data_IF_004926019586
#
_entry.id   IF_004926019586
#
_cell.length_a   1.000
_cell.length_b   1.000
_cell.length_c   1.000
_cell.angle_alpha   90.00
_cell.angle_beta   90.00
_cell.angle_gamma   90.00
#
_symmetry.space_group_name_H-M   'P 1'
#
loop_
_entity.id
_entity.type
_entity.pdbx_description
1 polymer ?
#
# COMPACT_ATOMS: atom_id res chain seq x y z
N UNK A 1 -12.12 -4.92 3.38
CA UNK A 1 -10.79 -4.68 2.73
C UNK A 1 -10.44 -2.98 2.58
N UNK A 2 -9.07 -2.79 2.72
CA UNK A 2 -8.85 -1.62 2.18
C UNK A 2 -8.71 -0.84 0.60
N UNK A 3 -8.29 0.14 0.46
CA UNK A 3 -8.07 0.52 -0.71
C UNK A 3 -6.71 1.44 -0.93
N UNK A 4 -6.12 1.34 -1.78
CA UNK A 4 -4.90 1.58 -1.74
C UNK A 4 -4.28 2.61 -3.45
N UNK A 5 -3.94 3.78 -3.38
CA UNK A 5 -3.52 4.37 -4.56
C UNK A 5 -1.82 4.72 -4.12
N UNK A 6 -1.01 4.20 -5.45
CA UNK A 6 0.43 4.53 -5.38
C UNK A 6 0.73 5.68 -6.54
N UNK A 7 1.40 6.56 -6.65
CA UNK A 7 1.62 6.88 -7.66
C UNK A 7 3.44 7.84 -7.74
N UNK A 8 3.89 7.82 -8.28
CA UNK A 8 5.57 8.04 -8.59
C UNK A 8 5.89 9.33 -9.53
N UNK A 9 6.70 9.84 -9.73
CA UNK A 9 6.81 11.23 -10.04
C UNK A 9 5.73 12.21 -9.50
N UNK A 10 5.03 12.03 -8.25
CA UNK A 10 3.58 13.01 -7.75
C UNK A 10 4.71 14.34 -7.47
N UNK A 11 3.07 14.53 -8.29
CA UNK A 11 3.21 16.45 -8.72
C UNK A 11 1.66 16.89 -8.35
N UNK A 12 1.04 17.50 -7.44
CA UNK A 12 -0.02 17.93 -6.76
C UNK A 12 -0.62 18.54 -7.64
N UNK A 13 0.01 19.66 -8.23
CA UNK A 13 -0.59 20.00 -9.46
C UNK A 13 -1.37 19.48 -10.58
N UNK A 14 -0.51 18.39 -10.64
CA UNK A 14 -1.16 17.43 -12.00
C UNK A 14 -1.95 16.04 -11.49
N UNK A 15 -1.69 15.80 -10.07
CA UNK A 15 -2.74 14.58 -9.61
C UNK A 15 -3.84 14.70 -8.67
N UNK A 16 -4.22 15.87 -8.63
CA UNK A 16 -4.50 16.42 -7.39
C UNK A 16 -6.12 15.94 -7.43
N UNK A 17 -6.42 15.84 -8.69
CA UNK A 17 -8.06 14.93 -9.19
C UNK A 17 -7.70 13.57 -9.05
N UNK A 18 -7.08 13.09 -9.49
CA UNK A 18 -6.87 11.51 -8.92
C UNK A 18 -7.19 11.30 -7.01
N UNK A 19 -6.00 12.55 -6.48
CA UNK A 19 -6.06 12.07 -5.18
C UNK A 19 -7.40 12.64 -4.29
N UNK A 20 -8.44 13.27 -4.84
CA UNK A 20 -9.38 13.63 -4.72
C UNK A 20 -10.29 12.55 -5.13
N UNK A 21 -10.44 11.62 -6.12
CA UNK A 21 -11.07 10.62 -6.62
C UNK A 21 -10.65 9.84 -5.89
N UNK A 22 -9.57 9.43 -5.59
CA UNK A 22 -9.26 8.05 -4.74
C UNK A 22 -10.03 8.24 -3.07
N UNK A 23 -9.45 9.91 -2.58
CA UNK A 23 -10.46 9.82 -1.54
C UNK A 23 -11.96 9.77 -1.53
N UNK A 24 -12.91 10.11 -2.47
CA UNK A 24 -14.17 9.32 -2.81
C UNK A 24 -14.20 8.07 -2.46
N UNK A 25 -13.21 7.15 -2.42
CA UNK A 25 -13.24 5.64 -2.61
C UNK A 25 -13.71 5.07 -1.53
N UNK A 26 -13.27 6.36 0.22
CA UNK A 26 -13.67 5.72 1.52
C UNK A 26 -15.07 5.82 1.68
N UNK A 27 -16.12 6.27 0.55
CA UNK A 27 -17.60 6.03 0.57
C UNK A 27 -17.68 5.35 -0.31
N UNK A 28 -17.35 5.08 -1.55
CA UNK A 28 -17.78 4.57 -2.71
C UNK A 28 -17.21 2.75 -3.23
N UNK A 29 -16.28 2.67 -2.60
CA UNK A 29 -15.06 1.76 -3.16
C UNK A 29 -15.27 0.59 -2.89
N UNK A 30 -15.55 -0.33 -3.80
CA UNK A 30 -16.09 -1.45 -3.58
C UNK A 30 -15.39 -2.53 -2.30
N UNK A 31 -16.55 -3.40 -1.65
CA UNK A 31 -16.63 -3.97 -0.81
C UNK A 31 -17.35 -5.30 -1.06
N UNK A 32 -16.72 -6.08 0.18
CA UNK A 32 -17.38 -7.76 0.01
C UNK A 32 -19.02 -7.70 0.28
N UNK A 33 -19.48 -8.69 -0.45
CA UNK A 33 -21.19 -8.48 -0.24
C UNK A 33 -21.34 -8.34 0.71
N UNK A 34 -21.26 -9.18 2.02
CA UNK A 34 -21.54 -8.95 3.28
C UNK A 34 -21.14 -8.10 3.97
N UNK A 35 -20.07 -6.81 3.81
CA UNK A 35 -19.44 -6.32 4.71
C UNK A 35 -20.28 -4.87 4.20
N UNK A 36 -20.33 -3.59 5.39
CA UNK A 36 -20.89 -2.81 5.52
C UNK A 36 -20.22 -1.72 3.91
N UNK A 37 -20.89 -0.84 3.76
CA UNK A 37 -20.30 0.13 2.57
C UNK A 37 -19.43 0.95 2.90
N UNK A 38 -18.08 1.36 2.21
CA UNK A 38 -17.13 2.14 3.07
C UNK A 38 -16.04 1.69 3.89
N UNK A 39 -14.85 2.48 3.49
CA UNK A 39 -13.87 2.13 4.28
C UNK A 39 -13.41 3.17 5.13
N UNK A 40 -14.21 3.49 6.36
CA UNK A 40 -13.58 4.66 7.21
C UNK A 40 -13.33 4.29 8.33
N UNK A 41 -12.16 2.76 8.30
CA UNK A 41 -11.69 2.44 9.46
C UNK A 41 -10.39 3.11 10.03
N UNK A 42 -10.25 4.47 9.36
CA UNK A 42 -8.95 4.89 8.79
C UNK A 42 -8.61 4.89 7.72
N UNK A 43 -6.91 5.69 8.13
CA UNK A 43 -6.24 6.01 6.65
C UNK A 43 -4.99 6.21 7.01
N UNK A 44 -4.09 5.98 5.72
CA UNK A 44 -2.77 6.26 6.06
C UNK A 44 -1.48 7.10 4.60
N UNK A 45 -1.10 7.98 5.15
CA UNK A 45 -0.30 8.55 3.86
C UNK A 45 1.39 8.64 3.96
N UNK A 46 1.96 8.19 3.05
CA UNK A 46 3.56 7.80 2.72
C UNK A 46 3.42 8.84 1.59
N UNK A 47 4.72 9.51 2.10
CA UNK A 47 5.66 10.07 0.61
C UNK A 47 6.69 11.06 0.97
N UNK A 48 7.83 11.11 0.40
CA UNK A 48 9.12 11.83 0.38
C UNK A 48 9.26 12.85 0.33
N UNK A 49 10.14 13.71 1.62
CA UNK A 49 10.10 15.21 0.78
C UNK A 49 11.46 15.62 1.40
N UNK A 50 12.17 16.15 0.71
CA UNK A 50 13.93 16.76 1.58
C UNK A 50 14.55 15.50 1.51
N UNK A 51 14.32 14.35 0.68
CA UNK A 51 14.83 12.98 1.38
C UNK A 51 14.93 12.20 2.14
N UNK A 52 13.32 12.61 3.04
CA UNK A 52 13.01 12.21 4.33
C UNK A 52 11.26 11.78 4.10
N UNK A 53 11.31 10.52 4.83
CA UNK A 53 9.96 9.74 4.78
C UNK A 53 9.02 10.66 5.43
N UNK A 54 7.48 11.25 4.69
CA UNK A 54 6.89 11.83 5.91
C UNK A 54 5.81 10.73 5.86
N UNK A 55 5.06 10.28 6.88
CA UNK A 55 3.76 9.39 7.35
C UNK A 55 3.21 9.85 8.12
N UNK A 56 1.62 9.96 7.62
CA UNK A 56 0.34 10.64 8.59
C UNK A 56 -0.45 9.29 8.39
N UNK A 57 -1.17 8.86 9.72
CA UNK A 57 -2.23 7.82 9.65
C UNK A 57 -2.77 8.01 10.60
N UNK A 58 -4.41 7.71 10.41
CA UNK A 58 -5.37 8.27 11.24
C UNK A 58 -6.39 6.79 11.95
N UNK A 59 -7.10 6.52 12.80
CA UNK A 59 -7.83 5.99 12.82
C UNK A 59 -9.39 6.43 12.85
N UNK A 60 -9.28 7.52 11.90
CA UNK A 60 -10.90 8.47 11.71
C UNK A 60 -11.00 7.67 10.27
N UNK A 61 -12.41 7.86 10.03
CA UNK A 61 -12.80 7.96 8.31
C UNK A 61 -11.78 9.64 7.87
N UNK A 62 -11.27 9.20 7.02
CA UNK A 62 -10.29 9.97 5.60
C UNK A 62 -11.78 11.14 5.40
N UNK A 63 -13.02 11.00 5.06
CA UNK A 63 -14.14 11.87 4.91
C UNK A 63 -14.03 12.78 5.85
N UNK A 64 -13.89 12.77 7.11
CA UNK A 64 -13.75 13.40 8.49
C UNK A 64 -12.22 14.60 7.98
N UNK A 65 -11.26 13.89 7.64
CA UNK A 65 -9.82 14.46 7.82
C UNK A 65 -9.27 14.58 6.29
N UNK A 66 -10.10 14.72 5.42
CA UNK A 66 -9.38 15.05 3.67
C UNK A 66 -8.77 16.57 3.67
N UNK A 67 -9.27 17.10 4.37
CA UNK A 67 -8.50 18.46 4.33
C UNK A 67 -7.13 18.33 4.92
N UNK A 68 -6.96 17.11 5.82
CA UNK A 68 -5.26 17.19 6.51
C UNK A 68 -4.22 16.86 5.76
N UNK A 69 -4.91 15.42 4.38
CA UNK A 69 -4.27 15.38 3.36
C UNK A 69 -4.34 15.90 2.47
N UNK A 70 -5.00 16.59 1.72
CA UNK A 70 -5.02 17.70 0.74
C UNK A 70 -4.23 19.11 1.26
N UNK A 71 -4.07 19.27 2.17
CA UNK A 71 -3.22 20.42 2.84
C UNK A 71 -1.63 19.26 3.13
N UNK A 72 -1.29 18.34 3.33
CA UNK A 72 0.00 17.76 3.15
C UNK A 72 0.36 17.82 1.96
N UNK A 73 -0.39 17.10 1.00
CA UNK A 73 -0.01 16.82 -0.70
C UNK A 73 0.60 18.18 -1.04
N UNK A 74 -0.46 19.21 -0.78
CA UNK A 74 -0.26 20.82 -1.54
C UNK A 74 1.08 21.18 -1.17
N UNK A 75 1.21 21.65 0.48
CA UNK A 75 2.39 21.73 0.95
C UNK A 75 3.55 20.62 0.46
N UNK A 76 3.49 19.30 0.18
CA UNK A 76 4.67 18.67 -0.41
C UNK A 76 4.60 18.94 -1.74
N UNK A 77 4.03 19.45 -3.04
CA UNK A 77 3.95 19.80 -4.32
C UNK A 77 4.01 18.65 -5.23
N UNK A 78 5.76 18.28 -4.46
CA UNK A 78 6.24 17.17 -5.46
C UNK A 78 6.86 16.07 -4.62
N UNK A 79 6.61 14.84 -4.63
CA UNK A 79 7.34 13.11 -4.46
C UNK A 79 7.66 12.64 -5.41
N UNK A 80 8.59 11.73 -5.36
CA UNK A 80 9.30 10.38 -6.38
C UNK A 80 8.23 10.11 -6.01
N UNK A 81 7.75 9.72 -4.48
CA UNK A 81 6.61 8.42 -4.38
C UNK A 81 5.73 8.90 -3.49
N UNK A 82 4.31 8.66 -3.94
CA UNK A 82 3.41 8.78 -2.77
C UNK A 82 2.57 8.08 -2.47
N UNK A 83 2.18 6.90 -1.23
CA UNK A 83 0.90 5.74 -1.21
C UNK A 83 0.00 6.38 -0.65
N UNK A 84 -1.28 6.57 -1.09
CA UNK A 84 -2.44 7.11 0.04
C UNK A 84 -3.17 5.46 0.44
N UNK A 85 -4.00 5.23 1.47
CA UNK A 85 -4.54 4.11 1.91
C UNK A 85 -5.81 4.21 2.90
N UNK A 86 -7.01 3.38 2.08
CA UNK A 86 -7.55 3.86 3.31
C UNK A 86 -8.63 2.21 3.48
N UNK A 87 -8.26 2.50 4.81
CA UNK A 87 -8.53 1.33 5.12
C UNK A 87 -10.20 0.60 6.30
N UNK A 88 -10.22 -0.32 5.60
CA UNK A 88 -11.61 -1.07 5.90
C UNK A 88 -11.31 -2.06 7.25
N UNK A 89 -11.37 -2.42 8.07
CA UNK A 89 -11.66 -2.92 9.39
C UNK A 89 -12.68 -4.30 9.61
N UNK A 90 -12.44 -5.56 9.34
CA UNK A 90 -13.62 -6.41 9.56
C UNK A 90 -14.66 -6.29 10.92
N UNK A 91 -13.81 -5.61 11.93
CA UNK A 91 -14.23 -5.91 13.49
C UNK A 91 -14.53 -4.69 13.67
N UNK A 92 -15.76 -4.07 14.63
CA UNK A 92 -15.89 -2.77 15.26
C UNK A 92 -14.64 -2.80 16.23
N UNK A 93 -14.19 -1.32 16.59
CA UNK A 93 -13.19 -0.96 18.22
C UNK A 93 -11.74 -1.35 17.65
N UNK A 94 -11.10 -1.75 16.35
CA UNK A 94 -10.00 -2.11 15.58
C UNK A 94 -9.23 -1.02 15.13
N UNK A 95 -9.90 0.27 14.99
CA UNK A 95 -9.88 1.44 14.68
C UNK A 95 -8.28 1.61 15.05
N UNK A 96 -7.41 1.05 15.67
CA UNK A 96 -5.80 1.39 16.65
C UNK A 96 -4.96 1.67 15.05
N UNK A 97 -4.27 3.40 15.09
CA UNK A 97 -3.92 3.65 14.52
C UNK A 97 -2.15 3.00 14.55
N UNK A 98 -1.79 1.80 15.40
CA UNK A 98 -0.81 1.43 15.62
C UNK A 98 -0.80 -0.02 14.66
N UNK A 99 -1.89 -0.56 13.99
CA UNK A 99 -1.84 -1.42 13.28
C UNK A 99 -2.48 -1.29 11.72
N UNK A 100 -2.73 0.28 11.50
CA UNK A 100 -3.13 1.05 10.32
C UNK A 100 -1.81 1.36 9.45
N UNK A 101 -2.31 0.90 8.68
CA UNK A 101 -0.94 1.02 7.27
C UNK A 101 -0.50 2.80 7.41
N UNK A 102 0.22 3.25 6.70
CA UNK A 102 1.45 2.31 6.65
C UNK A 102 2.38 1.42 7.61
N UNK A 103 3.33 0.70 7.64
CA UNK A 103 4.41 0.18 8.07
C UNK A 103 5.55 0.58 7.49
N UNK A 104 6.55 1.31 8.32
CA UNK A 104 7.86 1.55 8.00
C UNK A 104 8.79 1.54 8.84
N UNK A 105 10.46 1.34 8.06
CA UNK A 105 11.55 0.85 8.66
C UNK A 105 12.72 1.69 8.29
N UNK A 106 13.21 2.66 8.82
CA UNK A 106 13.94 3.59 8.25
C UNK A 106 13.05 4.70 6.97
N UNK A 107 13.67 4.77 5.57
CA UNK A 107 12.95 5.12 4.90
C UNK A 107 12.19 4.31 4.41
N UNK A 108 11.94 2.96 3.99
CA UNK A 108 11.21 1.89 3.65
C UNK A 108 9.78 2.04 4.32
N UNK A 109 8.80 1.83 3.34
CA UNK A 109 7.32 2.07 3.40
C UNK A 109 6.26 0.31 2.95
N UNK A 110 5.92 0.46 3.76
CA UNK A 110 5.24 -1.14 3.49
C UNK A 110 3.03 -1.06 3.58
N UNK A 111 2.85 -1.29 2.66
CA UNK A 111 1.09 -1.31 2.75
C UNK A 111 0.73 -2.70 1.69
N UNK A 112 -0.27 -3.84 2.73
CA UNK A 112 -0.40 -5.08 2.42
C UNK A 112 -1.96 -4.82 2.58
N UNK A 113 -2.46 -5.67 1.59
CA UNK A 113 -3.76 -5.60 1.06
C UNK A 113 -3.99 -7.17 1.05
N UNK A 114 -4.58 -8.15 2.25
CA UNK A 114 -4.82 -9.27 2.56
C UNK A 114 -4.58 -9.58 3.87
N UNK A 115 -4.17 -11.47 3.90
CA UNK A 115 -4.49 -12.04 5.63
C UNK A 115 -3.28 -13.18 5.18
N UNK A 116 -1.98 -13.25 5.91
CA UNK A 116 -1.48 -14.21 6.46
C UNK A 116 -1.74 -14.75 7.72
N UNK A 117 -2.46 -16.21 7.17
CA UNK A 117 -3.24 -16.36 9.19
C UNK A 117 -1.87 -16.94 9.60
N UNK A 118 -1.46 -17.76 9.37
CA UNK A 118 -0.54 -18.59 9.74
C UNK A 118 0.91 -17.60 9.61
N UNK A 119 1.07 -15.98 10.11
CA UNK A 119 2.35 -15.88 9.69
C UNK A 119 3.08 -15.84 11.08
N UNK A 120 3.10 -16.13 11.86
CA UNK A 120 3.93 -16.41 13.06
C UNK A 120 5.25 -17.74 12.60
N UNK A 121 4.93 -18.41 11.60
CA UNK A 121 6.12 -18.65 11.03
C UNK A 121 7.03 -18.37 10.11
N UNK A 122 7.02 -16.94 9.48
CA UNK A 122 8.04 -16.19 9.49
C UNK A 122 9.00 -15.38 10.47
N UNK A 123 8.36 -15.49 12.08
CA UNK A 123 9.35 -14.79 12.68
C UNK A 123 10.34 -15.36 13.17
N UNK A 124 10.75 -16.64 12.77
CA UNK A 124 12.38 -17.42 12.78
C UNK A 124 12.97 -17.00 12.38
N UNK A 125 13.02 -16.51 11.05
CA UNK A 125 13.66 -15.79 10.02
C UNK A 125 13.71 -14.22 10.13
N UNK A 126 12.99 -13.27 11.04
CA UNK A 126 13.75 -12.19 11.19
C UNK A 126 14.47 -11.78 12.26
N UNK A 127 15.53 -10.91 11.65
CA UNK A 127 16.90 -10.77 12.03
C UNK A 127 17.08 -9.32 12.53
N UNK A 128 15.94 -8.49 12.27
CA UNK A 128 16.01 -7.34 12.79
C UNK A 128 15.50 -6.91 13.50
N UNK A 129 15.57 -6.19 14.68
CA UNK A 129 15.02 -5.90 15.85
C UNK A 129 14.01 -4.46 15.74
N UNK A 130 12.94 -4.28 17.17
CA UNK A 130 12.31 -3.45 16.80
C UNK A 130 10.53 -4.29 16.20
N UNK A 131 10.35 -5.78 16.28
CA UNK A 131 9.61 -6.21 15.55
C UNK A 131 8.61 -6.45 17.38
N UNK A 132 7.64 -5.91 17.42
CA UNK A 132 6.76 -5.46 18.70
C UNK A 132 5.87 -6.97 19.15
N UNK A 133 5.69 -7.09 19.99
CA UNK A 133 5.18 -8.56 20.38
C UNK A 133 4.05 -8.39 20.33
N UNK A 134 2.79 -7.15 19.55
CA UNK A 134 1.93 -7.17 19.30
C UNK A 134 1.55 -7.24 17.43
N UNK A 135 2.52 -7.68 16.90
CA UNK A 135 2.73 -7.40 15.79
C UNK A 135 2.14 -8.49 15.23
N UNK A 136 1.22 -7.98 14.04
CA UNK A 136 0.69 -9.22 13.08
C UNK A 136 0.89 -9.49 11.59
N UNK A 137 0.48 -10.28 11.07
CA UNK A 137 0.52 -10.56 9.52
C UNK A 137 1.32 -9.69 9.02
N UNK A 138 0.61 -8.40 8.55
CA UNK A 138 1.39 -7.46 7.93
C UNK A 138 2.98 -6.73 8.44
N UNK A 139 2.47 -6.44 9.30
CA UNK A 139 4.03 -6.52 10.37
C UNK A 139 5.27 -7.44 10.19
N UNK A 140 4.83 -8.50 10.42
CA UNK A 140 5.57 -9.36 10.56
C UNK A 140 6.07 -9.81 9.09
N UNK A 141 5.36 -10.04 8.18
CA UNK A 141 5.08 -9.74 6.54
C UNK A 141 6.36 -8.82 6.16
N UNK A 142 6.70 -7.58 6.80
CA UNK A 142 7.48 -6.96 6.46
C UNK A 142 8.56 -6.28 6.83
N UNK A 143 8.91 -7.39 8.11
CA UNK A 143 9.78 -7.59 8.85
C UNK A 143 11.02 -8.60 8.08
N UNK A 144 10.13 -8.95 7.59
CA UNK A 144 10.74 -10.99 6.87
C UNK A 144 11.21 -9.80 5.62
N UNK A 145 10.41 -9.41 4.94
CA UNK A 145 11.27 -8.74 3.47
C UNK A 145 12.44 -7.95 3.92
N UNK A 146 12.32 -7.25 5.03
CA UNK A 146 13.24 -6.41 5.68
C UNK A 146 14.37 -6.86 6.39
N UNK A 147 14.24 -8.38 6.26
CA UNK A 147 15.36 -9.08 7.26
C UNK A 147 16.08 -10.15 6.23
N UNK A 148 15.61 -9.42 4.97
CA UNK A 148 16.40 -9.99 3.65
C UNK A 148 17.95 -9.65 3.50
N UNK A 149 18.75 -10.66 2.55
CA UNK A 149 20.01 -10.37 2.56
C UNK A 149 20.58 -9.82 1.30
N UNK A 150 19.64 -10.35 0.13
CA UNK A 150 19.78 -9.81 -1.18
C UNK A 150 20.57 -8.32 -1.40
N UNK A 151 20.37 -7.33 -0.49
CA UNK A 151 20.63 -5.96 -0.56
C UNK A 151 19.85 -5.18 -1.78
N UNK A 152 18.28 -5.90 -2.52
CA UNK A 152 17.47 -5.41 -3.60
C UNK A 152 15.97 -5.81 -2.56
N UNK A 153 15.60 -4.91 -2.57
CA UNK A 153 14.30 -4.81 -1.57
C UNK A 153 13.04 -5.79 -2.30
N UNK A 154 13.16 -5.54 -3.92
CA UNK A 154 12.32 -6.32 -4.51
C UNK A 154 12.84 -7.44 -4.71
N UNK A 155 13.76 -8.11 -4.93
CA UNK A 155 14.18 -9.17 -4.70
C UNK A 155 13.67 -10.25 -3.04
N UNK A 156 14.01 -9.21 -2.34
CA UNK A 156 14.14 -9.78 -0.94
C UNK A 156 12.47 -10.17 -0.56
N UNK A 157 11.44 -8.34 -1.34
CA UNK A 157 9.76 -9.08 -1.27
C UNK A 157 9.75 -10.17 -1.78
N UNK A 158 9.84 -10.80 -3.09
CA UNK A 158 9.67 -11.63 -3.99
C UNK A 158 10.22 -13.61 -3.24
N UNK A 159 11.39 -13.19 -2.52
CA UNK A 159 11.84 -14.79 -1.91
C UNK A 159 10.90 -14.58 -0.85
N UNK A 160 10.28 -13.64 -0.13
CA UNK A 160 9.32 -13.60 1.05
C UNK A 160 7.63 -13.89 0.86
N UNK A 161 7.33 -13.46 -0.79
CA UNK A 161 6.35 -13.90 -1.46
C UNK A 161 6.38 -15.21 -1.76
N UNK A 162 7.07 -15.50 -2.34
CA UNK A 162 7.56 -17.38 -2.95
C UNK A 162 7.25 -18.20 -1.67
N UNK A 163 7.92 -17.78 -0.06
CA UNK A 163 8.09 -18.65 0.83
C UNK A 163 6.66 -18.61 1.24
N UNK A 164 5.71 -17.25 1.19
CA UNK A 164 4.16 -17.70 1.85
C UNK A 164 3.62 -18.59 0.93
N UNK A 165 3.62 -18.23 -0.26
CA UNK A 165 2.98 -18.47 -1.45
C UNK A 165 2.75 -20.12 -1.56
N UNK A 166 4.19 -20.75 -0.84
CA UNK A 166 4.87 -22.02 -0.74
C UNK A 166 4.44 -22.76 0.72
N UNK A 167 4.09 -22.39 1.63
CA UNK A 167 3.94 -22.47 3.09
C UNK A 167 3.23 -22.65 3.83
N UNK A 168 2.41 -21.02 3.87
CA UNK A 168 1.89 -20.47 4.42
C UNK A 168 0.29 -20.20 3.46
N UNK A 169 -0.67 -20.09 4.47
CA UNK A 169 -1.97 -20.03 4.35
C UNK A 169 -2.55 -18.45 3.97
N UNK A 170 -2.63 -17.97 3.17
CA UNK A 170 -3.05 -16.51 2.54
C UNK A 170 -4.33 -16.71 1.87
N UNK A 171 -5.15 -14.85 2.30
CA UNK A 171 -6.07 -14.77 1.60
C UNK A 171 -5.67 -13.74 -0.08
N UNK A 172 -5.06 -13.07 0.22
CA UNK A 172 -3.88 -12.17 -0.62
C UNK A 172 -2.68 -11.47 -0.18
N UNK A 173 -1.94 -11.53 -1.63
CA UNK A 173 -0.57 -10.25 -0.82
C UNK A 173 -0.43 -9.39 -1.88
N UNK A 174 -1.95 -8.56 -1.82
CA UNK A 174 -1.98 -6.98 -2.65
C UNK A 174 -1.16 -6.13 -1.85
N UNK A 175 0.24 -6.06 -2.34
CA UNK A 175 1.16 -4.98 -1.50
C UNK A 175 1.71 -3.57 -2.62
N UNK A 176 1.55 -2.72 -1.47
CA UNK A 176 2.59 -1.35 -2.31
C UNK A 176 3.56 -1.02 -1.37
N UNK A 177 4.69 -0.82 -1.86
CA UNK A 177 5.90 -0.45 -1.06
C UNK A 177 7.18 0.28 -2.12
N UNK A 178 7.76 0.76 -0.83
CA UNK A 178 8.92 1.57 -1.79
C UNK A 178 10.23 1.92 -0.49
N UNK A 179 11.37 2.03 -1.26
CA UNK A 179 12.55 2.76 -0.28
C UNK A 179 12.81 3.30 -0.75
N UNK A 180 12.19 4.49 -0.86
CA UNK A 180 12.55 6.30 -1.44
C UNK A 180 13.09 6.47 -2.67
N UNK A 181 13.13 5.63 -3.15
CA UNK A 181 13.58 5.30 -4.93
C UNK A 181 12.60 5.14 -5.42
N UNK A 182 12.37 4.05 -5.60
CA UNK A 182 11.92 3.00 -6.44
C UNK A 182 9.78 2.65 -6.03
N UNK A 183 9.12 2.76 -6.58
CA UNK A 183 7.53 1.73 -6.23
C UNK A 183 7.73 0.97 -6.45
N UNK A 184 6.95 -0.03 -5.55
CA UNK A 184 6.80 -1.62 -6.28
C UNK A 184 5.41 -2.02 -5.59
N UNK A 185 4.86 -2.72 -6.79
CA UNK A 185 2.86 -3.32 -6.48
C UNK A 185 3.31 -5.09 -6.66
N UNK A 186 3.00 -5.24 -5.99
CA UNK A 186 2.43 -7.03 -6.15
C UNK A 186 1.03 -7.04 -6.22
N UNK A 187 0.82 -7.79 -6.99
CA UNK A 187 -0.94 -8.56 -7.04
C UNK A 187 -1.03 -10.39 -6.91
N UNK A 188 -1.31 -10.67 -5.92
CA UNK A 188 -1.30 -12.45 -5.87
C UNK A 188 -2.61 -12.66 -4.35
N UNK A 189 -3.30 -13.51 -4.84
CA UNK A 189 -4.77 -13.74 -4.34
C UNK A 189 -5.15 -15.33 -4.53
N UNK A 190 -5.74 -16.03 -3.05
CA UNK A 190 -5.90 -17.81 -3.32
C UNK A 190 -7.63 -17.58 -3.49
N UNK A 191 -8.16 -16.17 -3.34
CA UNK A 191 -9.97 -16.16 -3.81
C UNK A 191 -10.28 -14.39 -4.13
N UNK A 192 -11.44 -14.25 -4.56
CA UNK A 192 -11.73 -13.48 -4.83
C UNK A 192 -11.13 -12.57 -5.58
N UNK A 193 -10.85 -12.48 -6.87
CA UNK A 193 -10.00 -12.01 -7.60
C UNK A 193 -10.62 -10.61 -8.31
N UNK A 194 -11.65 -10.37 -8.14
CA UNK A 194 -11.93 -8.95 -8.75
C UNK A 194 -12.06 -8.22 -7.30
N UNK A 195 -12.15 -8.85 -5.63
CA UNK A 195 -12.46 -8.00 -5.01
C UNK A 195 -10.95 -7.60 -4.54
N UNK A 196 -9.70 -8.56 -4.77
CA UNK A 196 -8.30 -8.58 -4.45
C UNK A 196 -7.93 -7.89 -5.65
N UNK A 197 -8.41 -6.79 -6.47
CA UNK A 197 -8.11 -5.87 -7.88
C UNK A 197 -6.77 -5.08 -7.51
N UNK A 198 -5.87 -4.53 -8.41
CA UNK A 198 -4.94 -3.98 -8.55
C UNK A 198 -4.63 -3.71 -9.86
N UNK A 199 -4.84 -2.35 -9.90
CA UNK A 199 -4.82 -1.76 -11.41
C UNK A 199 -3.39 -1.24 -11.40
N UNK A 200 -3.07 -0.70 -12.53
CA UNK A 200 -2.00 0.05 -13.47
C UNK A 200 -2.37 0.32 -14.45
N UNK A 201 -1.57 2.17 -14.09
CA UNK A 201 -1.59 2.99 -15.57
C UNK A 201 -0.52 3.83 -15.55
N UNK A 202 -0.35 4.30 -16.59
CA UNK A 202 0.99 5.54 -16.67
C UNK A 202 0.25 6.55 -17.57
N UNK A 203 0.96 7.59 -17.40
CA UNK A 203 0.62 9.21 -17.81
C UNK A 203 1.73 9.79 -17.66
N UNK A 204 2.47 10.56 -18.59
CA UNK A 204 3.51 11.43 -18.72
C UNK A 204 4.72 10.72 -18.34
N UNK A 205 5.34 10.89 -17.16
CA UNK A 205 6.41 10.61 -16.36
C UNK A 205 6.24 9.47 -15.16
N UNK A 206 4.99 9.62 -14.71
CA UNK A 206 4.42 9.12 -13.70
C UNK A 206 3.31 7.59 -14.05
N UNK A 207 3.75 6.52 -12.72
CA UNK A 207 3.30 5.63 -13.07
C UNK A 207 2.06 5.44 -11.50
N UNK A 208 0.74 5.27 -12.12
CA UNK A 208 -0.07 4.98 -10.66
C UNK A 208 -0.70 3.75 -10.87
N UNK A 209 -0.60 2.99 -9.60
CA UNK A 209 -1.14 1.96 -8.86
C UNK A 209 -2.17 1.96 -8.24
N UNK A 210 -3.44 1.42 -8.58
CA UNK A 210 -4.52 1.33 -7.68
C UNK A 210 -5.77 0.37 -7.24
N UNK A 211 -6.10 0.28 -6.23
CA UNK A 211 -6.96 -1.24 -6.34
C UNK A 211 -8.30 -0.57 -6.87
N UNK A 212 -8.98 0.65 -7.56
CA UNK A 212 -9.80 0.44 -8.64
C UNK A 212 -9.16 1.65 -9.83
N UNK A 213 -9.88 1.61 -10.73
CA UNK A 213 -9.68 2.47 -11.87
C UNK A 213 -10.08 4.06 -11.16
N UNK A 214 -9.25 5.08 -11.27
CA UNK A 214 -9.56 6.42 -11.06
C UNK A 214 -9.59 7.16 -11.63
N UNK A 215 -9.54 7.41 -13.38
CA UNK A 215 -9.31 8.39 -14.27
C UNK A 215 -10.11 7.42 -15.31
N UNK A 216 -10.73 7.82 -15.75
CA UNK A 216 -11.72 7.27 -17.50
C UNK A 216 -10.85 7.77 -18.56
N UNK A 217 -10.26 8.68 -18.47
CA UNK A 217 -9.29 9.37 -19.37
C UNK A 217 -7.60 8.21 -19.42
N UNK A 218 -7.19 7.96 -18.19
CA UNK A 218 -6.17 6.90 -17.98
C UNK A 218 -6.85 5.38 -18.82
N UNK A 219 -5.76 5.00 -19.38
CA UNK A 219 -5.99 3.45 -19.76
C UNK A 219 -5.63 2.62 -18.55
N UNK A 220 -6.47 1.97 -17.92
CA UNK A 220 -5.59 1.26 -16.52
C UNK A 220 -5.93 -0.50 -17.17
N UNK A 221 -4.81 -0.90 -16.51
CA UNK A 221 -4.87 -2.11 -16.63
C UNK A 221 -5.16 -2.95 -15.54
N UNK A 222 -5.37 -3.73 -15.17
CA UNK A 222 -5.79 -4.69 -14.06
C UNK A 222 -4.41 -5.58 -13.97
N UNK A 223 -3.33 -5.91 -13.41
CA UNK A 223 -2.65 -6.49 -12.79
C UNK A 223 -2.77 -8.14 -12.57
N UNK A 224 -2.12 -8.81 -13.46
CA UNK A 224 -2.28 -10.37 -12.88
C UNK A 224 -1.92 -11.11 -11.72
N UNK A 225 -2.42 -11.53 -11.68
CA UNK A 225 -1.87 -13.18 -10.38
C UNK A 225 -0.18 -13.31 -10.94
N UNK A 226 0.40 -12.71 -9.31
CA UNK A 226 1.61 -12.81 -8.83
C UNK A 226 2.20 -12.05 -9.98
N UNK A 227 1.44 -10.91 -10.38
CA UNK A 227 2.63 -10.17 -11.03
C UNK A 227 3.18 -8.94 -10.17
N UNK A 228 4.55 -8.83 -10.36
CA UNK A 228 5.25 -8.17 -9.39
C UNK A 228 5.89 -6.47 -10.80
N UNK A 229 5.85 -5.59 -10.33
CA UNK A 229 6.26 -3.87 -10.96
C UNK A 229 6.91 -3.91 -10.16
N UNK A 230 8.50 -3.29 -10.33
CA UNK A 230 8.93 -1.74 -9.85
C UNK A 230 9.68 -1.26 -10.96
N UNK A 231 9.14 0.38 -10.13
CA UNK A 231 9.58 1.41 -10.80
C UNK A 231 10.45 2.26 -10.50
N UNK A 232 11.16 2.52 -11.51
CA UNK A 232 12.35 3.67 -10.39
C UNK A 232 11.78 5.32 -11.61
N UNK A 233 11.56 6.02 -10.26
CA UNK A 233 11.18 7.40 -11.13
C UNK A 233 12.12 8.38 -11.53
N UNK A 234 13.43 7.63 -11.67
CA UNK A 234 15.12 8.34 -11.56
C UNK A 234 15.55 7.75 -13.13
N UNK A 235 15.11 6.66 -13.19
CA UNK A 235 15.27 5.92 -14.60
C UNK A 235 15.00 6.56 -15.81
N UNK A 236 14.57 7.46 -16.22
CA UNK A 236 13.77 8.37 -17.33
C UNK A 236 15.27 9.03 -17.69
N UNK A 237 16.06 7.56 -18.69
CA UNK A 237 17.65 8.15 -19.72
C UNK A 237 17.84 6.70 -19.81
#
# INVERSE_FOLDING_TARGET
MCRVLGITNFNYAKHARIVARFCQLARTGMVMAEDPPGHEDGWGLAFYRNGELVVRKSGASLLDETDQVIGLLEKARTSPVMILHLRKSAWTNTSSTRHAHPFFLGDTVFFHNGVVYDYQGLLPDITLPGLRADARDTEVFFYHVMSGTTGDLGRDFLATAALIRQKHRFSALNCLFSDSRKLFAYRDYTREPDYYSLHKAYAENSCLVSSEPLDDNLRWEMMAQGEFLAIDPGGGG
#
